data_IF_123209768727
#
_entry.id   IF_123209768727
#
_cell.length_a   1.000
_cell.length_b   1.000
_cell.length_c   1.000
_cell.angle_alpha   90.00
_cell.angle_beta   90.00
_cell.angle_gamma   90.00
#
_symmetry.space_group_name_H-M   'P 1'
#
loop_
_entity.id
_entity.type
_entity.pdbx_description
1 polymer ?
#
# COMPACT_ATOMS: atom_id res chain seq x y z
N UNK A 1 -34.13 -37.53 46.62
CA UNK A 1 -34.29 -36.37 45.43
C UNK A 1 -33.13 -35.18 46.32
N UNK A 2 -32.17 -35.00 45.43
CA UNK A 2 -32.17 -34.62 44.32
C UNK A 2 -30.67 -34.56 43.42
N UNK A 3 -31.07 -34.77 42.35
CA UNK A 3 -29.10 -34.54 41.10
C UNK A 3 -29.71 -33.07 40.71
N UNK A 4 -29.04 -32.38 41.08
CA UNK A 4 -28.79 -31.22 40.28
C UNK A 4 -27.55 -31.36 39.25
N UNK A 5 -27.31 -31.93 38.45
CA UNK A 5 -26.50 -32.00 37.00
C UNK A 5 -26.56 -30.44 36.63
N UNK A 6 -25.81 -29.57 37.08
CA UNK A 6 -25.49 -28.38 36.18
C UNK A 6 -24.59 -28.54 34.76
N UNK A 7 -25.20 -28.51 34.03
CA UNK A 7 -24.73 -28.82 32.52
C UNK A 7 -24.18 -27.13 32.29
N UNK A 8 -22.48 -27.29 32.08
CA UNK A 8 -21.90 -25.79 31.62
C UNK A 8 -22.27 -26.23 29.92
N UNK A 9 -23.48 -25.73 29.83
CA UNK A 9 -23.39 -25.35 28.22
C UNK A 9 -22.41 -24.08 27.96
N UNK A 10 -21.36 -24.43 27.09
CA UNK A 10 -20.43 -23.39 26.99
C UNK A 10 -20.89 -22.88 25.62
N UNK A 11 -21.33 -21.41 25.78
CA UNK A 11 -21.72 -20.52 24.45
C UNK A 11 -19.94 -20.62 23.84
N UNK A 12 -20.34 -21.12 22.32
CA UNK A 12 -19.67 -20.85 22.08
C UNK A 12 -19.78 -19.51 21.00
N UNK A 13 -18.64 -18.12 20.81
CA UNK A 13 -19.18 -17.46 20.49
C UNK A 13 -18.61 -17.95 19.85
N UNK A 14 -19.18 -17.58 18.48
CA UNK A 14 -18.81 -17.51 16.63
C UNK A 14 -18.50 -16.35 16.38
N UNK A 15 -16.77 -15.79 16.82
CA UNK A 15 -16.04 -14.57 15.97
C UNK A 15 -16.51 -15.22 14.49
N UNK A 16 -17.63 -14.17 13.92
CA UNK A 16 -17.30 -14.26 12.60
C UNK A 16 -16.19 -13.03 11.93
N UNK A 17 -15.19 -13.79 10.87
CA UNK A 17 -14.56 -13.52 10.34
C UNK A 17 -15.21 -12.50 9.46
N UNK A 18 -14.96 -10.91 9.20
CA UNK A 18 -15.34 -10.09 8.31
C UNK A 18 -14.28 -9.93 7.83
N UNK A 19 -14.55 -10.21 6.01
CA UNK A 19 -13.41 -10.36 5.02
C UNK A 19 -12.89 -8.73 4.98
N UNK A 20 -12.18 -8.51 5.93
CA UNK A 20 -11.29 -7.40 5.56
C UNK A 20 -10.70 -6.95 4.27
N UNK A 21 -10.85 -5.91 3.92
CA UNK A 21 -10.84 -5.07 2.64
C UNK A 21 -8.91 -5.37 2.52
N UNK A 22 -8.36 -5.61 2.02
CA UNK A 22 -6.40 -6.35 1.81
C UNK A 22 -6.15 -4.95 1.20
N UNK A 23 -6.14 -3.95 1.70
CA UNK A 23 -5.66 -2.73 1.40
C UNK A 23 -5.99 -1.90 2.50
N UNK A 24 -4.53 -0.73 2.44
CA UNK A 24 -4.76 0.16 3.73
C UNK A 24 -4.35 1.46 2.95
N UNK A 25 -4.50 2.95 2.81
CA UNK A 25 -3.57 4.08 2.82
C UNK A 25 -3.45 4.76 4.27
N UNK A 26 -1.85 4.77 4.10
CA UNK A 26 -1.06 5.11 5.55
C UNK A 26 -0.91 6.80 5.11
N UNK A 27 -1.22 7.87 6.19
CA UNK A 27 -1.03 9.23 6.04
C UNK A 27 -0.04 9.99 7.16
N UNK A 28 0.92 10.44 6.71
CA UNK A 28 1.64 11.14 7.73
C UNK A 28 2.42 12.31 7.33
N UNK A 29 1.99 13.53 7.61
CA UNK A 29 1.97 15.19 6.53
C UNK A 29 1.74 14.94 5.44
N UNK A 30 3.06 15.38 4.56
CA UNK A 30 2.30 14.95 2.95
C UNK A 30 2.52 13.81 2.33
N UNK A 31 3.23 13.29 3.62
CA UNK A 31 3.37 11.63 2.82
C UNK A 31 2.15 10.64 2.70
N UNK A 32 1.98 10.00 1.61
CA UNK A 32 1.34 8.56 1.66
C UNK A 32 1.95 7.26 1.14
N UNK A 33 1.53 6.21 1.80
CA UNK A 33 2.00 5.01 1.75
C UNK A 33 0.66 3.89 1.81
N UNK A 34 0.81 2.98 1.15
CA UNK A 34 -0.35 1.62 0.73
C UNK A 34 0.74 0.55 1.24
N UNK A 35 -0.36 0.15 1.67
CA UNK A 35 -0.09 -1.68 1.95
C UNK A 35 -0.94 -2.24 1.72
N UNK A 36 -1.02 -3.31 0.52
CA UNK A 36 -2.04 -3.87 -0.38
C UNK A 36 -1.63 -5.35 0.09
N UNK A 37 -2.35 -6.08 -0.23
CA UNK A 37 -2.75 -7.67 -0.23
C UNK A 37 -2.76 -8.19 -1.67
N UNK A 38 -1.75 -8.79 -2.74
CA UNK A 38 -1.66 -8.79 -3.89
C UNK A 38 -2.20 -10.69 -3.71
N UNK A 39 -3.11 -10.62 -4.39
CA UNK A 39 -3.82 -12.40 -4.38
C UNK A 39 -5.04 -12.40 -5.55
N UNK A 40 -4.90 -13.97 -5.64
CA UNK A 40 -5.88 -14.11 -7.24
C UNK A 40 -7.63 -13.34 -6.77
N UNK A 41 -8.40 -13.50 -7.17
CA UNK A 41 -9.57 -13.58 -7.06
C UNK A 41 -10.44 -14.81 -6.32
N UNK A 42 -9.83 -15.90 -7.42
CA UNK A 42 -10.69 -17.21 -6.80
C UNK A 42 -9.50 -18.11 -6.03
N UNK A 43 -8.55 -17.35 -5.37
CA UNK A 43 -7.95 -18.09 -4.47
C UNK A 43 -7.24 -17.33 -3.47
N UNK A 44 -7.22 -17.62 -2.23
CA UNK A 44 -6.43 -16.91 -1.08
C UNK A 44 -4.72 -16.98 -1.59
N UNK A 45 -4.23 -18.04 -2.00
CA UNK A 45 -2.78 -18.40 -2.19
C UNK A 45 -2.56 -18.23 -3.95
N UNK A 46 -1.32 -17.78 -4.26
CA UNK A 46 -0.19 -17.53 -3.42
C UNK A 46 -1.03 -15.62 -2.94
N UNK A 47 0.03 -15.52 -2.04
CA UNK A 47 -0.35 -14.27 -1.81
C UNK A 47 0.66 -13.40 -1.39
N UNK A 48 0.95 -12.27 -1.42
CA UNK A 48 2.25 -11.42 -1.38
C UNK A 48 1.49 -9.76 -0.91
N UNK A 49 2.30 -9.40 0.26
CA UNK A 49 2.21 -7.87 0.61
C UNK A 49 3.13 -7.00 0.50
N UNK A 50 2.25 -6.08 -0.81
CA UNK A 50 2.87 -4.69 -1.47
C UNK A 50 3.13 -3.71 -0.75
N UNK A 51 4.24 -3.26 -0.31
CA UNK A 51 4.42 -1.33 0.12
C UNK A 51 4.66 -1.17 -0.91
N UNK A 52 3.87 0.59 -0.79
CA UNK A 52 4.13 1.50 -1.99
C UNK A 52 4.12 2.77 -1.17
N UNK A 53 5.24 3.49 -1.63
CA UNK A 53 5.33 4.52 -0.67
C UNK A 53 5.31 5.95 -1.89
N UNK A 54 4.08 5.91 -2.44
CA UNK A 54 3.55 7.33 -3.74
C UNK A 54 3.77 8.41 -3.43
N UNK A 55 4.21 9.08 -2.25
CA UNK A 55 4.63 10.47 -2.44
C UNK A 55 6.47 10.58 -2.12
N UNK A 56 7.12 9.56 -1.94
CA UNK A 56 8.71 9.44 -1.57
C UNK A 56 9.73 9.35 -2.72
N UNK A 57 8.67 8.97 -3.86
CA UNK A 57 9.47 8.60 -5.14
C UNK A 57 10.64 7.28 -5.08
N UNK A 58 9.88 6.32 -4.15
CA UNK A 58 10.35 4.80 -3.83
C UNK A 58 9.75 4.22 -4.51
N UNK A 59 10.43 2.99 -5.41
CA UNK A 59 10.14 2.14 -5.74
C UNK A 59 9.01 0.57 -4.70
N UNK A 60 7.88 0.46 -5.59
CA UNK A 60 7.64 -0.23 -5.13
C UNK A 60 8.31 -1.62 -3.93
N UNK A 61 7.44 -2.57 -3.27
CA UNK A 61 8.53 -3.61 -2.50
C UNK A 61 7.25 -4.54 -2.31
N UNK A 62 7.31 -5.74 -2.40
CA UNK A 62 6.91 -7.34 -1.48
C UNK A 62 7.50 -7.23 -0.26
N UNK A 63 7.18 -7.30 0.09
CA UNK A 63 7.71 -7.15 1.78
C UNK A 63 7.08 -8.66 2.29
N UNK A 64 6.48 -9.58 2.18
CA UNK A 64 6.46 -11.19 2.36
C UNK A 64 5.27 -11.71 1.40
N UNK A 65 5.50 -12.94 1.12
CA UNK A 65 4.70 -14.32 0.31
C UNK A 65 4.50 -15.04 1.08
N UNK A 66 3.13 -15.71 0.53
CA UNK A 66 3.27 -16.79 1.22
C UNK A 66 2.33 -18.02 -0.19
N UNK A 67 2.45 -18.90 -0.17
CA UNK A 67 2.18 -19.75 -1.46
C UNK A 67 0.92 -20.79 -0.38
N UNK A 68 1.05 -21.12 -0.06
CA UNK A 68 0.19 -22.16 0.72
C UNK A 68 -0.56 -21.95 2.25
N UNK A 69 0.05 -20.38 2.84
CA UNK A 69 -0.77 -19.82 3.52
C UNK A 69 -2.05 -18.95 3.39
N UNK A 70 -3.53 -19.48 3.77
CA UNK A 70 -4.30 -18.48 3.52
C UNK A 70 -4.00 -17.18 4.39
N UNK A 71 -3.91 -17.34 5.52
CA UNK A 71 -3.66 -16.24 6.49
C UNK A 71 -2.70 -15.10 6.40
N UNK A 72 -1.49 -15.76 5.99
CA UNK A 72 -0.12 -15.22 6.39
C UNK A 72 -0.12 -14.44 6.06
N UNK A 73 -0.57 -13.77 4.42
CA UNK A 73 -0.45 -11.65 3.88
C UNK A 73 -1.47 -11.11 4.70
N UNK A 74 -2.55 -11.82 5.13
CA UNK A 74 -3.30 -10.79 6.07
C UNK A 74 -2.82 -10.84 7.25
N UNK A 75 -2.31 -11.85 7.86
CA UNK A 75 -1.46 -11.53 9.56
C UNK A 75 -0.71 -10.60 9.63
N UNK A 76 0.00 -10.16 8.54
CA UNK A 76 1.19 -9.80 8.22
C UNK A 76 1.16 -7.95 7.75
N UNK A 77 -0.03 -8.01 7.01
CA UNK A 77 -0.53 -6.54 6.41
C UNK A 77 -0.95 -5.91 7.84
N UNK A 78 -2.20 -6.42 8.36
CA UNK A 78 -2.47 -5.99 9.80
C UNK A 78 -1.38 -5.42 10.65
N UNK A 79 -0.34 -6.84 11.24
CA UNK A 79 0.52 -6.14 12.31
C UNK A 79 1.68 -5.20 11.74
N UNK A 80 1.94 -4.73 10.13
CA UNK A 80 2.43 -4.11 9.46
C UNK A 80 1.84 -2.59 9.61
N UNK A 81 0.30 -2.44 9.46
CA UNK A 81 -0.86 -1.14 9.70
C UNK A 81 -0.62 -0.78 11.14
N UNK A 82 -0.56 -1.81 12.02
CA UNK A 82 -0.01 -1.13 13.23
C UNK A 82 1.06 -1.10 13.52
N UNK A 83 2.37 -1.42 13.32
CA UNK A 83 3.17 -0.72 13.24
C UNK A 83 3.53 0.76 12.46
N UNK A 84 3.11 0.88 11.09
CA UNK A 84 2.96 2.03 11.00
C UNK A 84 2.32 3.34 11.54
N UNK A 85 0.92 2.99 12.13
CA UNK A 85 0.41 3.65 13.50
C UNK A 85 1.36 4.15 14.34
N UNK A 86 2.10 2.92 14.96
CA UNK A 86 2.77 3.19 16.28
C UNK A 86 3.81 4.11 16.11
N UNK A 87 4.32 4.28 14.72
CA UNK A 87 5.10 5.34 14.21
C UNK A 87 4.54 6.69 14.03
N UNK A 88 3.35 6.89 14.31
CA UNK A 88 2.52 8.10 14.43
C UNK A 88 1.47 8.29 12.70
N UNK A 89 2.02 7.09 11.81
CA UNK A 89 0.72 7.25 10.66
C UNK A 89 -0.25 6.97 10.84
N UNK A 90 -1.40 7.80 10.48
CA UNK A 90 -3.08 7.37 10.36
C UNK A 90 -3.06 6.82 9.36
N UNK A 91 -3.47 5.04 9.45
CA UNK A 91 -4.06 4.23 8.54
C UNK A 91 -5.55 4.30 8.35
N UNK A 92 -6.05 4.39 6.79
CA UNK A 92 -7.57 3.99 7.07
C UNK A 92 -7.44 2.39 5.95
N UNK A 93 -8.33 1.40 6.15
CA UNK A 93 -8.45 0.59 5.03
C UNK A 93 -9.28 0.92 3.98
N UNK A 94 -9.11 0.83 3.10
CA UNK A 94 -10.00 1.04 1.38
C UNK A 94 -9.48 -0.21 0.88
N UNK A 95 -11.10 0.03 0.23
CA UNK A 95 -11.77 -1.04 -0.62
C UNK A 95 -10.55 -1.46 -1.85
N UNK A 96 -9.98 -2.49 -1.82
CA UNK A 96 -9.19 -2.77 -2.92
C UNK A 96 -10.25 -3.72 -4.38
N UNK A 97 -10.50 -2.33 -5.01
CA UNK A 97 -10.66 -3.03 -6.18
C UNK A 97 -9.95 -3.81 -7.05
N UNK A 98 -10.19 -5.06 -6.70
CA UNK A 98 -9.68 -6.17 -7.70
C UNK A 98 -9.94 -5.78 -8.97
N UNK A 99 -9.26 -5.22 -9.62
CA UNK A 99 -9.66 -5.12 -11.42
C UNK A 99 -10.19 -5.73 -11.73
N UNK A 100 -11.17 -5.64 -12.39
CA UNK A 100 -11.82 -6.81 -13.51
C UNK A 100 -10.94 -6.72 -14.67
N UNK A 101 -10.08 -7.25 -15.09
CA UNK A 101 -8.83 -7.07 -16.18
C UNK A 101 -9.48 -8.51 -16.48
N UNK A 102 -10.79 -8.66 -17.05
CA UNK A 102 -11.23 -9.22 -18.11
C UNK A 102 -13.10 -9.10 -18.08
N UNK A 103 -12.96 -7.73 -19.26
CA UNK A 103 -14.32 -7.50 -19.36
C UNK A 103 -13.37 -6.91 -21.29
N UNK A 104 -13.42 -8.05 -21.66
CA UNK A 104 -13.23 -8.33 -23.20
C UNK A 104 -14.02 -7.17 -23.64
N UNK A 105 -12.95 -6.03 -24.25
CA UNK A 105 -14.14 -5.28 -24.89
C UNK A 105 -14.56 -5.92 -26.36
N UNK A 106 -15.77 -6.59 -26.55
CA UNK A 106 -16.27 -6.40 -28.05
C UNK A 106 -16.14 -5.26 -29.05
N UNK A 107 -14.87 -5.39 -29.58
CA UNK A 107 -15.34 -4.43 -30.85
C UNK A 107 -16.22 -4.33 -31.33
N UNK A 108 -17.34 -2.99 -31.05
CA UNK A 108 -18.64 -2.95 -31.73
C UNK A 108 -18.66 -1.70 -32.49
N UNK A 109 -17.95 -1.55 -33.48
CA UNK A 109 -18.66 -0.73 -34.86
C UNK A 109 -18.58 0.81 -34.76
N UNK A 110 -17.88 1.23 -35.19
CA UNK A 110 -17.78 2.82 -35.26
C UNK A 110 -18.86 2.80 -36.42
N UNK A 111 -20.11 3.29 -36.32
CA UNK A 111 -20.81 3.98 -37.59
C UNK A 111 -20.20 5.35 -38.25
N UNK A 112 -19.81 4.92 -39.38
CA UNK A 112 -19.46 6.19 -40.51
C UNK A 112 -20.54 7.30 -39.98
N UNK A 113 -20.43 8.61 -39.75
CA UNK A 113 -20.93 9.49 -40.36
C UNK A 113 -20.23 11.02 -40.17
N UNK A 114 -20.70 11.81 -41.68
CA UNK A 114 -19.53 12.52 -42.24
C UNK A 114 -19.37 13.81 -42.22
N UNK A 115 -18.28 14.42 -42.11
CA UNK A 115 -17.85 15.87 -41.89
C UNK A 115 -18.56 16.76 -42.60
N UNK A 116 -19.05 17.96 -42.19
CA UNK A 116 -19.62 19.24 -42.81
C UNK A 116 -18.09 20.50 -42.51
N UNK A 117 -17.75 20.76 -43.78
CA UNK A 117 -16.74 21.37 -44.02
C UNK A 117 -16.92 23.04 -43.20
N UNK A 118 -15.59 23.39 -42.84
CA UNK A 118 -15.11 25.07 -42.74
C UNK A 118 -15.92 26.12 -43.01
N UNK A 119 -15.61 27.33 -42.33
CA UNK A 119 -14.59 28.03 -43.25
C UNK A 119 -13.60 28.66 -41.62
N UNK A 120 -12.11 29.06 -42.08
CA UNK A 120 -11.16 29.80 -41.52
C UNK A 120 -11.69 31.26 -40.71
N UNK A 121 -10.53 31.35 -40.10
CA UNK A 121 -10.43 32.85 -39.84
C UNK A 121 -9.02 32.95 -38.68
N UNK A 122 -8.23 33.46 -39.77
CA UNK A 122 -7.04 33.44 -39.46
C UNK A 122 -6.58 34.98 -37.53
N UNK A 123 -6.13 34.55 -36.71
CA UNK A 123 -5.52 35.83 -36.39
C UNK A 123 -4.58 35.31 -35.09
N UNK A 124 -3.01 35.28 -35.43
CA UNK A 124 -1.79 36.15 -35.86
C UNK A 124 -1.55 37.01 -34.20
N UNK A 125 -0.87 36.46 -33.22
CA UNK A 125 -0.31 37.65 -32.50
C UNK A 125 0.99 37.21 -31.96
N UNK A 126 2.24 38.12 -32.82
CA UNK A 126 3.76 38.26 -32.41
C UNK A 126 3.91 38.70 -30.95
N UNK A 127 4.82 38.02 -30.41
CA UNK A 127 6.19 38.55 -30.33
C UNK A 127 6.79 38.88 -28.63
N UNK A 128 7.78 39.45 -28.53
CA UNK A 128 8.96 38.56 -28.14
C UNK A 128 9.28 38.84 -26.39
N UNK A 129 10.42 38.53 -25.76
CA UNK A 129 11.20 38.45 -24.87
C UNK A 129 11.24 38.28 -23.26
N UNK A 130 12.11 38.08 -22.38
CA UNK A 130 12.99 38.45 -22.38
C UNK A 130 14.07 37.00 -21.44
N UNK A 131 15.50 37.19 -21.79
CA UNK A 131 16.58 36.32 -21.49
C UNK A 131 16.55 36.33 -19.54
N UNK A 132 17.63 35.96 -19.35
CA UNK A 132 17.97 35.71 -17.35
C UNK A 132 18.53 36.52 -16.76
N UNK A 133 18.22 36.60 -15.59
CA UNK A 133 19.35 36.14 -14.90
C UNK A 133 19.47 35.06 -13.94
N UNK A 134 20.68 34.02 -13.69
CA UNK A 134 21.36 33.66 -12.35
C UNK A 134 20.47 33.62 -10.74
N UNK A 135 20.76 32.27 -10.19
CA UNK A 135 20.87 32.09 -8.98
C UNK A 135 21.31 30.86 -8.53
N UNK A 136 23.26 31.32 -8.87
CA UNK A 136 23.89 31.15 -7.34
C UNK A 136 23.60 29.92 -6.57
N UNK A 137 24.81 27.93 -7.04
CA UNK A 137 25.06 27.67 -6.55
C UNK A 137 26.11 28.31 -5.36
N UNK A 138 26.66 28.22 -4.24
CA UNK A 138 26.84 27.17 -3.63
C UNK A 138 26.59 27.62 -1.93
N UNK A 139 26.48 26.15 -1.39
CA UNK A 139 28.02 26.05 0.03
C UNK A 139 27.31 24.67 0.66
N UNK A 140 28.54 24.08 1.02
CA UNK A 140 28.78 22.61 1.83
C UNK A 140 28.50 23.11 2.84
N UNK A 141 27.75 22.41 3.57
CA UNK A 141 27.66 21.90 5.58
C UNK A 141 28.16 21.00 5.47
N UNK A 142 29.25 20.45 6.01
CA UNK A 142 29.59 19.32 6.66
C UNK A 142 29.93 19.12 8.28
N UNK A 143 28.89 17.99 8.42
CA UNK A 143 28.73 17.93 10.08
C UNK A 143 28.42 16.64 10.44
N UNK A 144 29.58 15.88 10.38
CA UNK A 144 29.80 14.49 11.37
C UNK A 144 28.37 13.46 11.68
N UNK A 145 29.05 12.56 11.30
CA UNK A 145 28.62 11.51 12.56
C UNK A 145 29.02 11.62 13.79
N UNK A 146 27.93 10.54 14.74
CA UNK A 146 28.96 9.74 15.72
C UNK A 146 28.48 8.31 15.31
N UNK A 147 29.06 7.21 15.14
CA UNK A 147 29.24 6.21 15.11
C UNK A 147 28.66 5.66 16.80
N UNK A 148 27.73 4.35 17.07
CA UNK A 148 27.84 3.61 17.94
C UNK A 148 27.62 2.08 17.58
N UNK A 149 28.78 1.73 17.62
CA UNK A 149 29.41 1.12 18.22
C UNK A 149 28.66 -0.66 18.71
N UNK A 150 28.66 -1.36 18.32
CA UNK A 150 28.55 -2.90 18.25
C UNK A 150 29.15 -2.72 19.84
N UNK A 151 28.36 -3.51 20.86
CA UNK A 151 28.13 -5.09 21.41
C UNK A 151 27.95 -6.35 21.57
N UNK A 152 28.16 -6.76 20.45
CA UNK A 152 27.97 -8.26 20.71
C UNK A 152 29.10 -8.80 22.28
N UNK A 153 27.47 -9.07 23.20
CA UNK A 153 28.73 -9.94 24.39
C UNK A 153 27.89 -11.20 24.61
N UNK A 154 28.95 -12.40 24.29
CA UNK A 154 29.23 -13.87 24.08
C UNK A 154 29.28 -14.46 25.55
N UNK A 155 28.32 -15.09 25.61
CA UNK A 155 28.51 -16.32 26.73
C UNK A 155 28.84 -16.37 28.40
N UNK A 156 27.92 -16.58 28.91
CA UNK A 156 28.27 -18.08 30.28
C UNK A 156 27.65 -19.33 30.37
N UNK A 157 28.24 -19.89 30.21
CA UNK A 157 28.16 -21.21 30.51
C UNK A 157 27.36 -21.40 32.02
N UNK A 158 26.30 -21.91 32.82
CA UNK A 158 26.48 -22.36 33.66
C UNK A 158 25.40 -23.22 34.46
N UNK A 159 25.98 -24.23 35.18
CA UNK A 159 25.15 -25.89 35.41
C UNK A 159 24.20 -25.65 36.53
N UNK A 160 23.13 -26.57 36.03
CA UNK A 160 22.21 -27.53 36.96
C UNK A 160 21.66 -28.52 36.39
#
# INVERSE_FOLDING_TARGET
MNKQNLLLTGVLLSLSSSAFAGSWSCRHNDNVREIHIEQSTSAPVPCSVVYRKLTEGAQDRVLWSAENDAGYCEAKAQAFVEKQTSWGWTCVETLSDKNPADETIPDSTIPDSPTPDEPAAESVSTEPAIAPPATETPVADTLAAPSKENTATTSAAGAN
#
